data_IF_965717240823
#
_entry.id   IF_965717240823
#
_cell.length_a   1.000
_cell.length_b   1.000
_cell.length_c   1.000
_cell.angle_alpha   90.00
_cell.angle_beta   90.00
_cell.angle_gamma   90.00
#
_symmetry.space_group_name_H-M   'P 1'
#
loop_
_entity.id
_entity.type
_entity.pdbx_description
1 polymer ?
#
# COMPACT_ATOMS: atom_id res chain seq x y z
N UNK A 1 -3.40 -1.49 29.93
CA UNK A 1 -3.93 -1.63 29.24
C UNK A 1 -4.26 -1.73 29.06
N UNK A 2 -4.12 -1.77 28.81
CA UNK A 2 -4.64 -1.31 28.31
C UNK A 2 -5.24 -1.34 27.09
N UNK A 3 -5.20 -0.41 27.45
CA UNK A 3 -5.31 -0.37 27.09
C UNK A 3 -5.47 -0.53 25.96
N UNK A 4 -5.38 -0.56 25.98
CA UNK A 4 -5.14 -1.13 25.35
C UNK A 4 -5.51 -0.37 24.12
N UNK A 5 -5.35 -0.42 24.29
CA UNK A 5 -6.14 -0.47 23.22
C UNK A 5 -7.55 -0.41 22.95
N UNK A 6 -7.43 -0.19 22.86
CA UNK A 6 -9.08 0.07 22.60
C UNK A 6 -9.16 0.78 21.46
N UNK A 7 -8.53 2.17 21.10
CA UNK A 7 -8.90 2.95 20.45
C UNK A 7 -8.75 2.24 18.73
N UNK A 8 -8.16 1.32 19.39
CA UNK A 8 -7.15 -0.04 18.01
C UNK A 8 -8.67 -0.56 17.48
N UNK A 9 -9.28 -0.97 18.25
CA UNK A 9 -10.77 -1.59 17.61
C UNK A 9 -11.47 -0.99 16.74
N UNK A 10 -11.44 0.38 16.32
CA UNK A 10 -12.10 1.32 15.28
C UNK A 10 -11.20 1.64 13.61
N UNK A 11 -10.13 0.69 13.88
CA UNK A 11 -9.12 0.44 12.73
C UNK A 11 -9.49 -0.69 11.83
N UNK A 12 -9.12 -0.67 10.74
CA UNK A 12 -8.86 -2.23 9.84
C UNK A 12 -7.63 -2.68 10.35
N UNK A 13 -7.21 -3.89 10.70
CA UNK A 13 -6.38 -4.40 11.38
C UNK A 13 -5.28 -4.12 10.44
N UNK A 14 -3.80 -4.16 10.31
CA UNK A 14 -2.70 -3.78 9.31
C UNK A 14 -2.22 -5.37 9.66
N UNK A 15 -1.34 -5.61 8.19
CA UNK A 15 -0.59 -6.48 8.06
C UNK A 15 0.56 -6.31 7.71
N UNK A 16 1.99 -6.67 8.72
CA UNK A 16 2.52 -6.66 8.09
C UNK A 16 3.54 -7.54 6.85
N UNK A 17 3.38 -6.79 5.75
CA UNK A 17 4.13 -7.78 4.91
C UNK A 17 5.37 -8.03 4.15
N UNK A 18 6.00 -6.70 4.07
CA UNK A 18 7.45 -6.68 3.27
C UNK A 18 7.83 -7.18 2.21
N UNK A 19 6.92 -7.20 1.54
CA UNK A 19 6.86 -7.66 0.00
C UNK A 19 7.38 -6.66 -0.76
N UNK A 20 8.58 -7.04 -1.83
CA UNK A 20 8.92 -6.42 -2.94
C UNK A 20 7.49 -6.59 -4.21
N UNK A 21 7.33 -5.08 -4.66
CA UNK A 21 6.51 -5.09 -5.70
C UNK A 21 6.82 -4.06 -6.92
N UNK A 22 6.01 -3.90 -8.00
CA UNK A 22 6.48 -3.18 -8.75
C UNK A 22 4.76 -1.76 -8.75
N UNK A 23 5.12 -0.59 -8.22
CA UNK A 23 4.38 0.65 -9.03
C UNK A 23 4.42 1.27 -10.08
N UNK A 24 3.32 0.79 -10.85
CA UNK A 24 3.32 1.60 -11.95
C UNK A 24 2.70 2.52 -11.61
N UNK A 25 3.72 3.77 -12.31
CA UNK A 25 2.57 5.51 -12.11
C UNK A 25 1.96 5.27 -13.12
N UNK A 26 1.22 6.83 -13.18
CA UNK A 26 0.16 7.20 -14.19
C UNK A 26 0.48 7.12 -15.17
N UNK A 27 2.02 7.83 -15.31
CA UNK A 27 2.23 8.04 -17.11
C UNK A 27 3.21 6.80 -17.47
N UNK A 28 2.80 5.40 -16.67
CA UNK A 28 3.18 3.93 -17.14
C UNK A 28 4.15 3.45 -17.07
N UNK A 29 5.46 4.48 -16.26
CA UNK A 29 6.73 3.88 -15.42
C UNK A 29 6.59 3.19 -14.40
N UNK A 30 7.52 2.32 -14.04
CA UNK A 30 7.19 1.46 -13.23
C UNK A 30 8.80 1.42 -12.58
N UNK A 31 8.51 1.66 -11.33
CA UNK A 31 9.46 1.60 -9.62
C UNK A 31 9.17 0.35 -8.95
N UNK A 32 10.33 0.27 -8.31
CA UNK A 32 10.46 -1.22 -7.41
C UNK A 32 9.74 -0.43 -6.02
N UNK A 33 8.89 -1.26 -5.39
CA UNK A 33 8.98 -0.44 -3.83
C UNK A 33 8.43 -1.35 -2.92
N UNK A 34 8.74 -1.53 -1.94
CA UNK A 34 8.76 -2.34 -1.02
C UNK A 34 7.32 -2.08 -0.21
N UNK A 35 6.11 -3.28 -0.13
CA UNK A 35 5.14 -2.78 0.49
C UNK A 35 5.13 -3.29 1.96
N UNK A 36 5.14 -2.03 2.53
CA UNK A 36 5.53 -2.71 4.09
C UNK A 36 4.28 -3.12 4.95
N UNK A 37 3.07 -2.37 4.75
CA UNK A 37 1.73 -3.27 5.79
C UNK A 37 0.48 -2.64 4.56
N UNK A 38 -0.50 -3.47 4.97
CA UNK A 38 -1.78 -3.65 4.44
C UNK A 38 -2.79 -3.69 5.17
N UNK A 39 -3.80 -3.07 4.91
CA UNK A 39 -5.20 -3.68 5.57
C UNK A 39 -6.02 -3.44 4.34
N UNK A 40 -7.40 -3.59 4.84
CA UNK A 40 -8.61 -4.02 3.63
C UNK A 40 -8.70 -2.51 2.68
N UNK A 41 -8.72 -1.70 3.40
CA UNK A 41 -8.42 -0.21 2.35
C UNK A 41 -7.65 0.29 1.95
N UNK A 42 -5.94 -0.37 2.63
CA UNK A 42 -5.20 0.59 2.00
C UNK A 42 -3.83 -0.26 2.54
N UNK A 43 -3.00 1.19 2.08
CA UNK A 43 -1.41 -0.04 1.89
C UNK A 43 -0.49 1.28 2.66
N UNK A 44 0.39 0.89 3.05
CA UNK A 44 1.96 1.35 3.12
C UNK A 44 2.61 1.35 2.46
N UNK A 45 3.63 1.52 1.85
CA UNK A 45 5.24 1.56 0.98
C UNK A 45 6.29 2.03 0.98
N UNK A 46 6.91 1.91 0.35
CA UNK A 46 8.60 2.65 0.30
C UNK A 46 8.99 2.77 -0.83
N UNK A 47 9.70 3.43 -1.01
CA UNK A 47 9.90 3.99 -2.68
C UNK A 47 11.30 4.32 -2.67
N UNK A 48 11.76 4.55 -3.68
CA UNK A 48 13.34 4.67 -4.25
C UNK A 48 12.67 6.01 -5.40
N UNK A 49 11.43 6.18 -6.51
CA UNK A 49 11.32 7.31 -6.38
C UNK A 49 9.94 7.85 -6.44
N UNK A 50 9.98 9.17 -5.50
CA UNK A 50 8.39 9.13 -4.74
C UNK A 50 7.34 9.48 -6.14
N UNK A 51 6.02 8.92 -6.09
CA UNK A 51 4.93 9.20 -6.32
C UNK A 51 4.23 10.29 -5.69
N UNK A 52 3.26 11.23 -6.87
CA UNK A 52 2.68 12.10 -6.33
C UNK A 52 1.72 11.96 -5.52
N UNK A 53 1.05 12.66 -4.37
CA UNK A 53 -0.30 12.97 -3.67
C UNK A 53 -1.54 12.73 -5.32
N UNK A 54 -2.37 12.02 -4.76
CA UNK A 54 -3.50 12.00 -5.65
C UNK A 54 -3.42 10.94 -6.96
N UNK A 55 -2.15 10.62 -6.76
CA UNK A 55 -1.29 9.85 -7.85
C UNK A 55 -2.42 8.39 -8.27
N UNK A 56 -3.11 7.93 -9.60
CA UNK A 56 -3.56 6.96 -9.73
C UNK A 56 -2.81 5.98 -9.87
N UNK A 57 -2.06 4.74 -9.61
CA UNK A 57 -1.03 3.76 -9.47
C UNK A 57 -2.00 2.39 -10.09
N UNK A 58 -1.00 1.58 -10.48
CA UNK A 58 -1.07 0.12 -9.82
C UNK A 58 0.25 -0.60 -9.16
N UNK A 59 -0.25 -1.32 -8.47
CA UNK A 59 0.71 -1.97 -7.55
C UNK A 59 0.67 -3.23 -8.24
N UNK A 60 1.86 -3.94 -8.58
CA UNK A 60 1.82 -5.19 -9.29
C UNK A 60 2.81 -6.17 -8.37
N UNK A 61 2.13 -7.29 -7.61
CA UNK A 61 2.87 -7.70 -6.39
C UNK A 61 3.21 -9.58 -7.32
N UNK A 62 4.57 -10.07 -7.18
CA UNK A 62 5.01 -11.04 -8.06
C UNK A 62 3.56 -12.17 -8.57
N UNK A 63 3.49 -12.60 -9.27
CA UNK A 63 2.37 -13.48 -9.80
C UNK A 63 1.00 -12.79 -9.26
N UNK A 64 1.07 -11.81 -8.84
CA UNK A 64 -0.41 -11.51 -8.60
C UNK A 64 -0.68 -10.17 -9.95
N UNK A 65 -2.22 -10.19 -9.66
CA UNK A 65 -2.66 -9.03 -11.23
C UNK A 65 -2.51 -7.70 -10.27
N UNK A 66 -2.41 -6.88 -11.34
CA UNK A 66 -1.92 -5.37 -10.92
C UNK A 66 -3.37 -5.21 -9.70
N UNK A 67 -3.23 -4.13 -9.09
CA UNK A 67 -4.13 -3.43 -8.18
C UNK A 67 -3.98 -2.09 -8.22
N UNK A 68 -5.52 -1.30 -8.97
CA UNK A 68 -5.38 -0.23 -8.87
C UNK A 68 -5.36 0.58 -7.55
N UNK A 69 -4.52 1.31 -7.58
CA UNK A 69 -4.86 2.65 -6.25
C UNK A 69 -4.51 3.77 -6.36
N UNK A 70 -4.92 4.82 -4.87
CA UNK A 70 -4.36 5.86 -5.33
C UNK A 70 -3.63 6.24 -4.26
N UNK A 71 -2.16 7.40 -4.55
CA UNK A 71 -1.45 7.78 -3.26
C UNK A 71 -2.46 8.78 -2.66
N UNK A 72 -2.32 9.11 -1.50
CA UNK A 72 -2.99 9.56 -0.89
C UNK A 72 -1.84 10.28 0.16
N UNK A 73 -0.39 9.73 0.73
CA UNK A 73 0.51 10.86 1.46
C UNK A 73 1.41 10.45 0.91
N UNK A 74 2.26 11.30 1.40
CA UNK A 74 3.61 10.81 1.22
C UNK A 74 4.77 11.55 2.18
N UNK A 75 5.72 10.92 2.90
CA UNK A 75 5.90 11.31 3.57
C UNK A 75 7.61 10.68 3.98
N UNK A 76 8.73 11.31 3.74
CA UNK A 76 9.84 10.73 3.75
C UNK A 76 10.15 9.66 2.44
N UNK A 77 10.40 8.77 2.46
CA UNK A 77 10.68 7.45 1.60
C UNK A 77 9.33 6.42 1.27
N UNK A 78 8.68 7.13 2.17
CA UNK A 78 7.13 5.96 2.67
C UNK A 78 6.29 6.90 2.07
N UNK A 79 5.22 6.13 1.34
CA UNK A 79 3.86 6.55 0.62
C UNK A 79 2.81 5.75 1.28
N UNK A 80 1.66 6.10 1.14
CA UNK A 80 0.31 5.17 1.19
C UNK A 80 -0.45 5.67 0.79
N UNK A 81 -1.91 4.73 0.76
CA UNK A 81 -2.95 5.03 0.07
C UNK A 81 -3.80 4.06 -0.10
N UNK A 82 -5.04 4.02 -0.71
CA UNK A 82 -6.13 3.51 -0.83
C UNK A 82 -5.88 2.49 -1.83
N UNK A 83 -6.63 0.85 -1.99
CA UNK A 83 -6.95 0.42 -2.56
C UNK A 83 -8.50 0.83 -3.65
N UNK A 84 -8.20 0.94 -4.76
CA UNK A 84 -9.54 0.97 -5.55
C UNK A 84 -10.28 0.23 -5.92
N UNK A 85 -9.77 -1.06 -5.48
CA UNK A 85 -11.05 -2.27 -6.07
C UNK A 85 -10.58 -3.48 -4.60
N UNK A 86 -11.66 -4.47 -4.60
CA UNK A 86 -11.31 -5.40 -3.73
C UNK A 86 -9.94 -5.75 -3.40
N UNK A 87 -9.57 -6.07 -2.39
CA UNK A 87 -7.81 -6.66 -1.99
C UNK A 87 -8.46 -7.94 -0.96
N UNK A 88 -7.77 -9.28 -1.42
CA UNK A 88 -7.77 -10.15 -0.53
C UNK A 88 -5.93 -10.35 -0.05
N UNK A 89 -5.96 -9.17 0.58
CA UNK A 89 -4.40 -9.00 1.50
C UNK A 89 -3.53 -10.05 1.56
N UNK A 90 -4.19 -11.50 2.07
CA UNK A 90 -3.83 -12.57 2.49
C UNK A 90 -2.98 -13.26 1.46
N UNK A 91 -3.36 -12.69 -0.01
CA UNK A 91 -1.99 -13.10 -1.08
C UNK A 91 -1.32 -12.45 -0.94
N UNK A 92 -0.80 -10.92 -0.14
CA UNK A 92 0.18 -10.31 -0.47
C UNK A 92 0.91 -10.63 1.38
N UNK A 93 0.62 -10.95 1.85
CA UNK A 93 1.62 -11.63 3.39
C UNK A 93 2.32 -12.94 2.83
#
# INVERSE_FOLDING_TARGET
MTARTSGYSKRAPRVDVSRPAVMINSDGGETDVLILDVSSGGFRLKFGESPRIGEFVRLRVEHQEEIPAQIRWVLGSEAGGVFLAPVDYSNLG
#
